data_IF_079510908198
#
_entry.id   IF_079510908198
#
_cell.length_a   1.000
_cell.length_b   1.000
_cell.length_c   1.000
_cell.angle_alpha   90.00
_cell.angle_beta   90.00
_cell.angle_gamma   90.00
#
_symmetry.space_group_name_H-M   'P 1'
#
loop_
_entity.id
_entity.type
_entity.pdbx_description
1 polymer ?
#
# COMPACT_ATOMS: atom_id res chain seq x y z
N UNK A 1 10.59 -50.70 0.87
CA UNK A 1 9.45 -50.56 0.49
C UNK A 1 8.77 -49.53 1.52
N UNK A 2 8.29 -48.51 0.82
CA UNK A 2 7.74 -47.26 1.15
C UNK A 2 7.36 -47.09 2.94
N UNK A 3 7.88 -46.01 3.72
CA UNK A 3 7.39 -45.57 4.61
C UNK A 3 7.04 -43.74 3.77
N UNK A 4 5.29 -43.41 4.32
CA UNK A 4 4.72 -42.08 3.76
C UNK A 4 4.58 -41.85 4.96
N UNK A 5 5.25 -40.23 5.05
CA UNK A 5 4.83 -39.50 6.43
C UNK A 5 4.18 -38.69 6.21
N UNK A 6 2.85 -38.47 7.12
CA UNK A 6 1.89 -37.76 6.90
C UNK A 6 2.14 -36.56 7.63
N UNK A 7 1.57 -35.90 6.57
CA UNK A 7 1.12 -34.17 6.70
C UNK A 7 -0.43 -34.03 7.22
N UNK A 8 -0.49 -32.87 8.47
CA UNK A 8 -1.69 -32.66 8.58
C UNK A 8 -2.71 -31.75 7.74
N UNK A 9 -3.53 -31.69 6.92
CA UNK A 9 -4.24 -30.82 6.44
C UNK A 9 -5.22 -30.04 8.02
N UNK A 10 -4.96 -28.71 7.66
CA UNK A 10 -5.28 -27.48 8.38
C UNK A 10 -6.97 -27.83 8.46
N UNK A 11 -7.86 -27.90 8.85
CA UNK A 11 -9.29 -27.77 8.46
C UNK A 11 -9.80 -26.24 8.54
N UNK A 12 -11.29 -25.80 7.86
CA UNK A 12 -11.15 -24.70 7.65
C UNK A 12 -12.54 -24.95 8.82
N UNK A 13 -12.54 -23.40 9.48
CA UNK A 13 -13.15 -22.84 10.67
C UNK A 13 -14.61 -22.65 9.55
N UNK A 14 -16.38 -23.31 10.33
CA UNK A 14 -17.33 -22.88 10.02
C UNK A 14 -17.73 -21.78 11.29
N UNK A 15 -18.03 -20.50 11.02
CA UNK A 15 -18.99 -20.05 11.80
C UNK A 15 -20.32 -20.21 11.76
N UNK A 16 -21.08 -20.42 12.99
CA UNK A 16 -22.01 -21.00 12.90
C UNK A 16 -23.44 -19.44 13.85
N UNK A 17 -23.99 -18.96 12.66
CA UNK A 17 -24.87 -17.51 12.92
C UNK A 17 -26.31 -18.79 13.34
N UNK A 18 -26.04 -18.13 14.51
CA UNK A 18 -27.78 -18.17 15.64
C UNK A 18 -28.40 -17.15 15.17
N UNK A 19 -29.68 -17.78 14.74
CA UNK A 19 -30.86 -16.90 13.68
C UNK A 19 -31.77 -16.94 15.61
N UNK A 20 -32.28 -15.56 15.40
CA UNK A 20 -33.27 -15.39 16.61
C UNK A 20 -34.43 -14.87 16.07
N UNK A 21 -35.70 -15.82 15.80
CA UNK A 21 -37.09 -15.88 15.06
C UNK A 21 -37.13 -14.72 15.76
N UNK A 22 -38.25 -13.61 15.10
CA UNK A 22 -39.31 -12.29 15.94
C UNK A 22 -40.36 -12.55 14.60
N UNK A 23 -41.14 -13.11 14.56
CA UNK A 23 -43.09 -12.93 14.49
C UNK A 23 -43.26 -12.13 13.47
N UNK A 24 -44.09 -12.33 12.31
CA UNK A 24 -44.45 -11.98 11.78
C UNK A 24 -46.03 -11.51 12.64
N UNK A 25 -47.25 -10.62 11.81
CA UNK A 25 -48.34 -10.87 11.58
C UNK A 25 -48.74 -10.06 10.07
N UNK A 26 -49.32 -10.97 8.94
CA UNK A 26 -50.31 -10.62 7.93
C UNK A 26 -51.13 -9.92 8.01
N UNK A 27 -51.57 -8.84 7.16
CA UNK A 27 -52.79 -8.36 6.75
C UNK A 27 -52.68 -7.09 6.19
N UNK A 28 -53.09 -6.70 5.06
CA UNK A 28 -53.71 -6.79 4.11
C UNK A 28 -53.91 -6.15 2.95
N UNK A 29 -53.99 -6.18 1.75
CA UNK A 29 -55.01 -5.46 0.63
C UNK A 29 -54.60 -4.23 0.24
N UNK A 30 -54.65 -3.84 -1.25
CA UNK A 30 -55.30 -2.63 -1.95
C UNK A 30 -54.31 -1.45 -2.14
N UNK A 31 -53.81 -1.54 -3.67
CA UNK A 31 -53.75 -0.85 -4.31
C UNK A 31 -54.83 0.34 -4.35
N UNK A 32 -54.77 1.23 -4.89
CA UNK A 32 -54.34 2.31 -6.38
C UNK A 32 -53.97 3.58 -6.03
N UNK A 33 -53.26 4.04 -7.25
CA UNK A 33 -52.42 5.24 -7.55
C UNK A 33 -53.89 5.88 -8.23
N UNK A 34 -54.39 7.43 -8.20
CA UNK A 34 -53.50 8.21 -9.40
C UNK A 34 -53.97 9.62 -9.30
N UNK A 35 -52.73 9.87 -9.31
CA UNK A 35 -52.70 11.76 -10.41
C UNK A 35 -52.70 13.12 -9.70
N UNK A 36 -51.50 13.99 -10.07
CA UNK A 36 -51.64 15.18 -10.36
C UNK A 36 -52.33 16.34 -9.23
N UNK A 37 -51.83 17.07 -9.36
CA UNK A 37 -51.85 18.32 -10.06
C UNK A 37 -51.33 19.59 -8.73
N UNK A 38 -50.63 20.88 -9.47
CA UNK A 38 -50.42 21.60 -8.86
C UNK A 38 -51.23 22.58 -8.49
N UNK A 39 -51.25 23.68 -7.38
CA UNK A 39 -51.59 24.98 -7.00
C UNK A 39 -50.74 25.24 -6.35
N UNK A 40 -49.96 26.50 -6.82
CA UNK A 40 -49.76 28.05 -6.43
C UNK A 40 -50.43 28.40 -4.98
N UNK A 41 -49.95 28.72 -4.31
CA UNK A 41 -50.43 30.04 -3.35
C UNK A 41 -49.33 30.54 -2.32
N UNK A 42 -48.95 31.56 -2.79
CA UNK A 42 -47.65 33.01 -2.22
C UNK A 42 -48.14 33.25 -1.18
N UNK A 43 -47.15 33.49 -0.42
CA UNK A 43 -46.91 34.79 0.26
C UNK A 43 -47.38 34.35 1.81
N UNK A 44 -46.49 34.33 2.74
CA UNK A 44 -46.61 34.86 4.10
C UNK A 44 -44.88 34.95 4.67
N UNK A 45 -44.30 36.49 4.13
CA UNK A 45 -42.95 37.10 4.46
C UNK A 45 -43.09 36.85 6.22
N UNK A 46 -42.33 36.02 7.06
CA UNK A 46 -42.40 36.23 8.75
C UNK A 46 -40.41 36.56 8.81
N UNK A 47 -40.45 37.48 9.05
CA UNK A 47 -39.19 38.22 9.44
C UNK A 47 -38.87 37.58 10.64
N UNK A 48 -38.22 37.12 11.47
CA UNK A 48 -37.45 37.50 12.32
C UNK A 48 -37.69 35.67 13.05
N UNK A 49 -36.16 35.15 13.12
CA UNK A 49 -35.88 34.71 14.27
C UNK A 49 -33.61 34.61 13.71
N UNK A 50 -32.88 35.84 14.31
CA UNK A 50 -31.86 35.76 14.26
C UNK A 50 -31.78 34.80 15.80
N UNK A 51 -31.23 33.56 15.42
CA UNK A 51 -30.82 32.47 16.24
C UNK A 51 -29.15 32.64 15.94
N UNK A 52 -28.68 33.72 16.50
CA UNK A 52 -26.54 33.35 15.90
C UNK A 52 -26.46 32.33 16.50
N UNK A 53 -26.16 30.79 15.84
CA UNK A 53 -25.67 30.29 16.02
C UNK A 53 -24.09 30.35 15.51
N UNK A 54 -22.86 30.36 16.56
CA UNK A 54 -21.44 30.44 16.18
C UNK A 54 -21.51 28.93 15.74
N UNK A 55 -20.70 28.86 14.20
CA UNK A 55 -20.15 27.82 13.36
C UNK A 55 -21.15 26.87 12.52
N UNK A 56 -22.42 27.48 11.91
CA UNK A 56 -22.52 27.02 10.09
C UNK A 56 -21.21 27.34 9.89
N UNK A 57 -20.17 26.53 9.47
CA UNK A 57 -19.44 26.44 8.35
C UNK A 57 -19.85 25.84 7.19
N UNK A 58 -20.30 27.01 6.19
CA UNK A 58 -21.34 27.14 4.51
C UNK A 58 -20.67 25.88 4.02
N UNK A 59 -21.43 25.06 4.10
CA UNK A 59 -20.97 23.88 3.06
C UNK A 59 -21.15 23.95 1.88
N UNK A 60 -19.78 24.39 0.89
CA UNK A 60 -20.25 25.20 -0.13
C UNK A 60 -20.06 23.10 -1.14
N UNK A 61 -21.04 23.21 -2.34
CA UNK A 61 -20.83 22.35 -3.00
C UNK A 61 -19.87 22.25 -3.66
N UNK A 62 -19.47 20.38 -3.49
CA UNK A 62 -18.52 19.93 -4.53
C UNK A 62 -18.44 20.35 -6.13
N UNK A 63 -19.01 20.72 -6.73
CA UNK A 63 -18.99 21.70 -8.07
C UNK A 63 -20.78 21.94 -8.21
N UNK A 64 -20.84 22.55 -9.31
CA UNK A 64 -22.02 23.04 -10.34
C UNK A 64 -22.96 21.69 -10.87
N UNK A 65 -21.99 20.51 -10.60
CA UNK A 65 -22.61 19.49 -10.64
C UNK A 65 -23.19 18.12 -9.39
N UNK A 66 -22.77 19.11 -8.11
CA UNK A 66 -23.27 18.53 -7.16
C UNK A 66 -22.33 17.28 -6.98
N UNK A 67 -21.02 17.01 -7.60
CA UNK A 67 -20.21 16.03 -7.37
C UNK A 67 -19.18 16.78 -7.62
N UNK A 68 -17.68 15.83 -6.83
CA UNK A 68 -16.46 15.91 -6.79
C UNK A 68 -15.77 15.40 -8.18
N UNK A 69 -15.08 16.21 -8.92
CA UNK A 69 -14.32 15.02 -10.02
C UNK A 69 -13.20 14.20 -9.59
N UNK A 70 -12.89 13.05 -10.00
CA UNK A 70 -11.81 12.65 -9.39
C UNK A 70 -10.64 13.28 -9.69
N UNK A 71 -9.26 13.11 -9.68
CA UNK A 71 -8.07 13.38 -9.43
C UNK A 71 -7.55 13.01 -10.48
N UNK A 72 -7.08 13.77 -10.92
CA UNK A 72 -6.31 13.13 -12.11
C UNK A 72 -5.20 11.76 -11.89
N UNK A 73 -4.36 12.09 -10.47
CA UNK A 73 -3.63 11.41 -10.52
C UNK A 73 -4.21 9.63 -9.51
N UNK A 74 -4.84 9.81 -9.04
CA UNK A 74 -5.82 8.65 -8.36
C UNK A 74 -6.37 8.17 -9.45
N UNK A 75 -6.59 8.57 -11.04
CA UNK A 75 -7.33 7.54 -11.70
C UNK A 75 -6.23 7.18 -12.67
N UNK A 76 -4.93 7.93 -12.80
CA UNK A 76 -3.62 7.10 -13.48
C UNK A 76 -3.08 6.46 -12.50
N UNK A 77 -3.12 6.60 -11.02
CA UNK A 77 -2.77 5.29 -10.48
C UNK A 77 -3.07 4.11 -10.16
N UNK A 78 -5.44 4.16 -10.19
CA UNK A 78 -6.09 3.30 -10.34
C UNK A 78 -5.39 2.66 -11.39
N UNK A 79 -5.83 2.89 -12.60
CA UNK A 79 -5.62 2.50 -13.84
C UNK A 79 -4.51 1.37 -14.02
N UNK A 80 -2.90 2.20 -13.33
CA UNK A 80 -1.83 1.42 -13.76
C UNK A 80 -2.23 -0.22 -13.02
N UNK A 81 -2.57 0.08 -11.49
CA UNK A 81 -2.83 -1.37 -10.47
C UNK A 81 -3.93 -1.71 -11.16
N UNK A 82 -5.10 -1.19 -11.66
CA UNK A 82 -5.87 -2.18 -12.42
C UNK A 82 -5.23 -3.05 -13.40
N UNK A 83 -4.63 -2.64 -14.32
CA UNK A 83 -4.10 -3.26 -15.62
C UNK A 83 -3.09 -4.21 -14.95
N UNK A 84 -2.49 -4.20 -14.48
CA UNK A 84 -1.21 -5.06 -13.47
C UNK A 84 -1.45 -6.09 -12.22
N UNK A 85 -2.73 -5.91 -12.17
CA UNK A 85 -3.12 -7.08 -10.82
C UNK A 85 -4.05 -8.10 -11.97
N UNK A 86 -3.79 -9.14 -11.20
CA UNK A 86 -4.69 -10.04 -11.89
C UNK A 86 -4.37 -11.00 -10.90
N UNK A 87 -5.75 -11.90 -11.21
CA UNK A 87 -5.53 -13.46 -10.15
C UNK A 87 -4.34 -14.41 -10.64
N UNK A 88 -3.56 -14.65 -9.86
CA UNK A 88 -2.34 -15.09 -9.98
C UNK A 88 -2.42 -16.54 -10.53
N UNK A 89 -1.06 -17.00 -10.70
CA UNK A 89 -0.89 -18.46 -10.62
C UNK A 89 -1.01 -18.86 -9.44
N UNK A 90 -1.94 -20.07 -9.69
CA UNK A 90 -2.10 -21.09 -8.18
C UNK A 90 -1.03 -20.93 -6.83
N UNK A 91 -1.29 -19.79 -6.04
CA UNK A 91 -0.07 -20.24 -5.15
C UNK A 91 0.71 -18.90 -5.12
N UNK A 92 0.61 -18.18 -5.88
CA UNK A 92 1.52 -16.90 -6.01
C UNK A 92 0.32 -15.84 -5.33
N UNK A 93 1.41 -14.98 -4.07
CA UNK A 93 0.97 -13.79 -3.48
C UNK A 93 1.09 -12.50 -4.56
N UNK A 94 0.32 -11.54 -4.22
CA UNK A 94 -0.01 -10.11 -5.42
C UNK A 94 0.76 -9.37 -4.24
N UNK A 95 1.95 -8.64 -4.53
CA UNK A 95 2.02 -7.69 -3.69
C UNK A 95 2.63 -6.45 -4.26
N UNK A 96 1.61 -5.30 -3.81
CA UNK A 96 1.68 -4.16 -4.38
C UNK A 96 2.02 -2.81 -3.19
N UNK A 97 3.54 -2.46 -3.59
CA UNK A 97 4.20 -1.54 -2.63
C UNK A 97 4.76 -0.24 -3.03
N UNK A 98 4.48 0.95 -2.05
CA UNK A 98 4.51 2.44 -2.68
C UNK A 98 6.30 2.35 -1.61
N UNK A 99 7.74 2.48 -2.55
CA UNK A 99 8.66 3.06 -1.71
C UNK A 99 9.18 4.43 -1.72
N UNK A 100 9.36 4.83 -1.31
CA UNK A 100 9.88 6.19 -0.88
C UNK A 100 11.56 6.08 -1.30
N UNK A 101 11.80 7.46 -2.19
CA UNK A 101 12.94 7.64 -2.47
C UNK A 101 13.38 8.58 -3.65
N UNK A 102 14.26 8.87 -4.20
CA UNK A 102 14.88 9.70 -4.82
C UNK A 102 14.59 9.35 -6.16
N UNK A 103 13.68 9.83 -7.81
CA UNK A 103 13.77 9.55 -8.70
C UNK A 103 15.04 10.21 -9.23
N UNK A 104 15.97 9.90 -10.00
CA UNK A 104 17.25 10.47 -10.20
C UNK A 104 17.65 10.59 -11.71
N UNK A 105 17.65 11.69 -12.67
CA UNK A 105 18.40 11.89 -13.72
C UNK A 105 19.29 11.11 -14.14
N UNK A 106 19.53 10.04 -14.90
CA UNK A 106 20.89 9.51 -15.18
C UNK A 106 21.96 10.05 -15.84
N UNK A 107 21.49 10.98 -16.51
CA UNK A 107 22.60 11.88 -16.89
C UNK A 107 23.54 12.44 -16.06
N UNK A 108 22.49 13.29 -14.80
CA UNK A 108 23.31 14.20 -14.14
C UNK A 108 23.82 13.39 -12.38
N UNK A 109 23.04 12.26 -12.17
CA UNK A 109 23.44 11.82 -11.09
C UNK A 109 22.27 12.50 -10.14
N UNK A 110 21.73 13.64 -10.42
CA UNK A 110 20.63 14.45 -9.12
C UNK A 110 19.39 13.96 -9.45
N UNK A 111 18.96 13.79 -8.43
CA UNK A 111 16.96 14.20 -8.28
C UNK A 111 16.64 14.75 -9.58
N UNK A 112 15.74 14.40 -10.38
CA UNK A 112 15.33 15.04 -11.25
C UNK A 112 14.59 16.11 -10.90
N UNK A 113 14.68 17.01 -12.17
CA UNK A 113 14.40 18.47 -11.77
C UNK A 113 13.29 18.34 -13.87
N UNK A 114 12.01 18.23 -13.43
CA UNK A 114 11.13 18.83 -14.44
C UNK A 114 10.52 20.14 -14.58
N UNK A 115 9.92 20.32 -15.61
CA UNK A 115 9.60 21.72 -16.12
C UNK A 115 7.73 21.24 -15.00
N UNK A 116 7.81 21.02 -13.88
CA UNK A 116 6.49 20.42 -13.31
C UNK A 116 6.23 21.35 -12.07
N UNK A 117 5.20 22.19 -10.93
CA UNK A 117 5.46 22.71 -10.41
C UNK A 117 4.36 21.76 -9.17
N UNK A 118 3.68 20.44 -9.56
CA UNK A 118 3.16 19.86 -9.01
C UNK A 118 3.41 17.82 -8.68
N UNK A 119 2.97 17.35 -8.40
CA UNK A 119 3.14 16.22 -8.29
C UNK A 119 2.55 15.42 -9.05
N UNK A 120 3.30 14.80 -10.11
CA UNK A 120 3.51 14.04 -11.66
C UNK A 120 3.50 12.43 -11.89
N UNK A 121 2.65 11.98 -12.22
CA UNK A 121 3.58 10.32 -13.05
C UNK A 121 4.19 10.43 -13.82
N UNK A 122 5.18 9.96 -13.98
CA UNK A 122 6.24 9.81 -15.03
C UNK A 122 6.28 8.47 -15.82
N UNK A 123 6.68 9.02 -16.91
CA UNK A 123 6.41 7.79 -17.84
C UNK A 123 7.72 6.88 -17.93
N UNK A 124 8.09 5.82 -18.11
CA UNK A 124 9.22 5.51 -18.09
C UNK A 124 10.40 5.52 -19.45
N UNK A 125 10.95 6.73 -19.77
CA UNK A 125 11.48 7.12 -21.24
C UNK A 125 12.96 6.73 -21.05
N UNK A 126 13.43 5.50 -19.95
CA UNK A 126 14.43 5.11 -19.54
C UNK A 126 15.92 6.30 -19.10
N UNK A 127 15.52 7.18 -18.98
CA UNK A 127 16.33 8.10 -18.73
C UNK A 127 16.55 8.56 -17.02
N UNK A 128 15.54 7.60 -16.15
CA UNK A 128 15.71 8.35 -14.91
C UNK A 128 15.71 6.70 -14.76
N UNK A 129 16.14 7.00 -13.19
CA UNK A 129 16.44 5.49 -12.26
C UNK A 129 15.75 5.81 -10.79
N UNK A 130 14.96 5.39 -10.43
CA UNK A 130 14.58 5.51 -8.79
C UNK A 130 15.68 5.04 -7.89
N UNK A 131 16.07 5.96 -6.85
CA UNK A 131 17.00 5.39 -5.79
C UNK A 131 15.46 4.92 -4.57
N UNK A 132 15.97 4.10 -3.80
CA UNK A 132 14.83 3.45 -2.64
C UNK A 132 16.65 4.16 -1.66
N UNK A 133 17.46 4.10 -1.89
CA UNK A 133 18.23 4.68 -0.72
C UNK A 133 18.52 5.97 -0.86
N UNK A 134 17.66 7.02 0.11
CA UNK A 134 17.89 8.21 0.76
C UNK A 134 19.07 8.13 0.53
N UNK A 135 19.81 9.52 -0.16
CA UNK A 135 21.24 9.72 -0.58
C UNK A 135 21.54 9.91 1.69
N UNK A 136 23.27 9.91 1.68
CA UNK A 136 23.77 10.16 2.34
C UNK A 136 23.27 9.32 3.82
N UNK A 137 24.26 8.48 4.41
CA UNK A 137 24.35 7.91 5.57
C UNK A 137 23.91 8.28 6.73
N UNK A 138 23.91 9.41 6.90
CA UNK A 138 23.93 10.33 8.00
C UNK A 138 22.29 10.76 7.83
N UNK A 139 21.98 10.99 6.93
CA UNK A 139 20.42 11.48 6.48
C UNK A 139 19.64 10.64 6.23
N UNK A 140 20.23 9.72 6.07
CA UNK A 140 19.15 8.24 6.05
C UNK A 140 18.59 7.94 7.56
N UNK A 141 19.71 7.60 8.40
CA UNK A 141 19.81 7.56 9.90
C UNK A 141 19.16 7.89 10.58
N UNK A 142 19.14 9.83 10.08
CA UNK A 142 18.19 10.40 10.69
C UNK A 142 17.26 10.17 10.05
N UNK A 143 16.59 10.38 8.83
CA UNK A 143 15.06 9.99 8.36
C UNK A 143 14.40 8.72 9.11
N UNK A 144 14.99 7.93 8.59
CA UNK A 144 14.91 6.53 9.42
C UNK A 144 14.44 7.04 10.71
N UNK A 145 15.30 7.58 12.09
CA UNK A 145 14.83 7.45 13.21
C UNK A 145 13.46 8.50 13.40
N UNK A 146 13.85 9.87 12.24
CA UNK A 146 12.48 10.24 12.16
C UNK A 146 10.81 9.94 11.90
N UNK A 147 10.81 9.09 11.02
CA UNK A 147 9.71 8.58 10.59
C UNK A 147 9.55 7.51 11.70
N UNK A 148 10.45 6.63 12.38
CA UNK A 148 10.45 5.83 13.68
C UNK A 148 9.55 6.23 14.65
N UNK A 149 9.89 7.79 15.08
CA UNK A 149 9.19 8.42 16.02
C UNK A 149 8.03 8.90 15.63
N UNK A 150 8.09 9.42 14.29
CA UNK A 150 6.06 9.95 13.94
C UNK A 150 5.31 8.91 14.19
N UNK A 151 5.94 7.32 13.74
CA UNK A 151 4.97 6.20 13.23
C UNK A 151 4.55 5.51 14.79
N UNK A 152 5.63 5.79 15.91
CA UNK A 152 5.70 5.03 17.31
C UNK A 152 4.77 5.97 18.04
N UNK A 153 4.97 7.79 17.55
CA UNK A 153 3.73 8.47 18.27
C UNK A 153 2.35 8.50 17.77
N UNK A 154 1.98 7.72 16.45
CA UNK A 154 0.89 7.29 16.11
C UNK A 154 0.08 5.76 17.15
N UNK A 155 0.91 5.22 17.29
CA UNK A 155 0.70 4.07 18.07
C UNK A 155 0.84 3.90 19.27
N UNK A 156 1.01 5.26 20.15
CA UNK A 156 0.87 5.45 21.21
C UNK A 156 -0.83 5.89 21.63
N UNK A 157 -1.04 6.64 20.62
CA UNK A 157 -2.07 7.14 20.73
C UNK A 157 -3.53 6.87 21.42
N UNK A 158 -4.11 7.53 22.23
CA UNK A 158 -5.43 6.77 22.86
C UNK A 158 -6.16 6.28 21.98
N UNK A 159 -6.90 4.90 22.39
CA UNK A 159 -7.56 4.31 21.07
C UNK A 159 -6.80 4.09 19.48
N UNK A 160 -5.72 4.57 19.21
CA UNK A 160 -4.97 4.15 18.07
C UNK A 160 -5.31 2.31 17.94
N UNK A 161 -5.64 2.53 16.72
CA UNK A 161 -5.83 1.43 15.86
C UNK A 161 -4.35 0.87 15.47
N UNK A 162 -3.05 1.18 15.36
CA UNK A 162 -2.03 1.12 14.43
C UNK A 162 -1.41 -0.21 15.21
N UNK A 163 -1.13 -0.85 14.93
CA UNK A 163 -0.41 -2.41 15.48
C UNK A 163 1.26 -2.25 14.85
N UNK A 164 2.19 -2.21 15.89
CA UNK A 164 3.23 -2.35 15.69
C UNK A 164 4.04 -3.95 16.09
N UNK A 165 4.87 -3.94 15.20
CA UNK A 165 5.58 -5.09 15.09
C UNK A 165 7.06 -5.07 14.62
N UNK A 166 8.23 -5.80 15.58
CA UNK A 166 9.41 -5.67 15.36
C UNK A 166 10.37 -6.74 14.53
N UNK A 167 10.73 -7.12 13.79
CA UNK A 167 11.45 -8.57 13.17
C UNK A 167 12.99 -8.29 12.30
N UNK A 168 13.35 -8.97 12.40
CA UNK A 168 14.94 -10.07 12.46
C UNK A 168 14.92 -11.16 11.58
N UNK A 169 15.51 -10.60 9.91
CA UNK A 169 15.51 -11.48 9.34
C UNK A 169 16.31 -12.23 8.42
N UNK A 170 16.85 -12.85 7.73
CA UNK A 170 17.81 -12.71 6.75
C UNK A 170 17.80 -13.40 5.42
N UNK A 171 17.63 -12.75 4.84
CA UNK A 171 17.33 -13.21 3.29
C UNK A 171 18.61 -14.11 2.63
N UNK A 172 18.94 -15.16 2.29
CA UNK A 172 19.86 -15.56 1.44
C UNK A 172 19.09 -15.93 0.14
N UNK A 173 19.61 -15.62 -1.03
CA UNK A 173 19.55 -15.09 -2.75
C UNK A 173 20.45 -16.42 -2.92
N UNK A 174 19.92 -16.77 -3.87
CA UNK A 174 20.08 -18.22 -4.48
C UNK A 174 20.19 -17.63 -6.10
N UNK A 175 21.49 -18.45 -7.42
CA UNK A 175 20.53 -18.70 -8.66
C UNK A 175 20.55 -20.02 -8.86
N UNK A 176 19.52 -20.26 -9.33
CA UNK A 176 19.06 -21.57 -10.24
C UNK A 176 18.58 -21.50 -11.57
N UNK A 177 19.73 -21.77 -12.62
CA UNK A 177 19.57 -21.28 -13.65
C UNK A 177 19.00 -19.50 -13.83
N UNK A 178 18.11 -19.19 -14.67
CA UNK A 178 17.63 -17.55 -14.90
C UNK A 178 17.15 -17.15 -13.65
N UNK A 179 16.28 -18.29 -12.63
CA UNK A 179 15.89 -17.81 -11.61
C UNK A 179 16.26 -17.46 -10.44
N UNK A 180 16.28 -16.55 -9.92
CA UNK A 180 16.57 -15.74 -8.57
C UNK A 180 15.57 -16.44 -7.13
N UNK A 181 15.93 -16.94 -6.66
CA UNK A 181 15.69 -18.15 -5.35
C UNK A 181 15.95 -17.07 -4.00
N UNK A 182 14.72 -16.22 -3.50
CA UNK A 182 14.91 -15.68 -2.07
C UNK A 182 14.67 -17.05 -0.96
N UNK A 183 15.43 -17.00 -0.02
CA UNK A 183 15.21 -18.07 1.55
C UNK A 183 15.21 -17.24 2.62
N UNK A 184 14.19 -16.91 2.97
CA UNK A 184 14.13 -15.72 4.18
C UNK A 184 13.89 -16.80 5.79
N UNK A 185 14.59 -16.10 6.91
CA UNK A 185 14.94 -16.90 7.99
C UNK A 185 14.90 -15.71 8.97
N UNK A 186 14.30 -16.39 9.91
CA UNK A 186 14.19 -15.69 10.98
C UNK A 186 15.73 -15.53 12.04
N UNK A 187 16.04 -14.54 12.01
CA UNK A 187 17.84 -14.01 12.33
C UNK A 187 18.48 -14.51 13.48
N UNK A 188 17.38 -14.92 14.49
CA UNK A 188 17.40 -15.47 15.70
C UNK A 188 17.30 -17.10 15.73
N UNK A 189 16.29 -17.65 15.34
CA UNK A 189 15.92 -19.34 15.57
C UNK A 189 16.72 -20.00 14.19
N UNK A 190 16.74 -19.24 13.25
CA UNK A 190 17.72 -19.98 11.55
C UNK A 190 16.03 -20.47 11.15
N UNK A 191 14.82 -20.60 11.63
CA UNK A 191 13.93 -21.28 10.98
C UNK A 191 13.07 -20.32 9.67
N UNK A 192 13.51 -21.38 8.45
CA UNK A 192 13.21 -21.12 7.93
C UNK A 192 11.82 -20.53 7.53
N UNK A 193 11.14 -19.32 7.63
CA UNK A 193 10.01 -18.34 7.48
C UNK A 193 9.27 -18.84 5.91
N UNK A 194 9.93 -18.58 4.61
CA UNK A 194 9.40 -18.76 3.56
C UNK A 194 10.68 -18.87 2.55
N UNK A 195 10.33 -19.58 1.23
CA UNK A 195 11.17 -19.36 -0.09
C UNK A 195 10.21 -19.42 -1.35
N UNK A 196 10.88 -18.42 -2.03
CA UNK A 196 9.88 -18.03 -3.16
C UNK A 196 11.00 -16.94 -4.11
N UNK A 197 10.05 -16.94 -5.63
CA UNK A 197 11.04 -16.28 -6.49
C UNK A 197 10.25 -15.17 -6.73
N UNK A 198 10.27 -13.93 -6.43
CA UNK A 198 10.01 -12.51 -6.87
C UNK A 198 9.96 -12.13 -7.94
N UNK A 199 9.12 -12.24 -8.88
CA UNK A 199 8.96 -11.86 -9.96
C UNK A 199 8.11 -10.10 -10.36
N UNK A 200 8.74 -9.37 -10.80
CA UNK A 200 8.68 -8.00 -10.80
C UNK A 200 7.52 -7.67 -12.02
N UNK A 201 6.30 -7.19 -11.71
CA UNK A 201 5.12 -6.98 -12.56
C UNK A 201 5.21 -5.74 -13.72
N UNK A 202 5.16 -4.44 -12.47
CA UNK A 202 5.18 -3.37 -12.79
C UNK A 202 5.78 -2.50 -12.43
N UNK A 203 5.86 -1.44 -12.77
CA UNK A 203 6.40 0.07 -11.59
C UNK A 203 5.80 1.15 -12.11
N UNK A 204 6.30 2.21 -11.38
CA UNK A 204 5.20 3.48 -11.73
C UNK A 204 5.34 4.65 -10.74
N UNK A 205 7.10 5.32 -11.43
CA UNK A 205 7.37 6.41 -10.60
C UNK A 205 6.81 7.86 -10.49
N UNK A 206 6.25 8.12 -9.20
CA UNK A 206 5.91 9.47 -8.71
C UNK A 206 6.80 10.62 -8.40
N UNK A 207 6.74 11.73 -9.22
CA UNK A 207 7.69 13.25 -8.80
C UNK A 207 6.71 13.88 -7.99
N UNK A 208 7.60 14.28 -6.86
CA UNK A 208 7.03 15.39 -5.94
C UNK A 208 7.77 16.06 -5.90
N UNK A 209 7.65 17.47 -6.76
CA UNK A 209 8.01 18.83 -6.50
C UNK A 209 8.67 19.14 -5.63
N UNK A 210 7.28 19.50 -5.03
CA UNK A 210 6.89 20.11 -3.48
C UNK A 210 7.02 19.22 -1.74
N UNK A 211 7.93 17.75 -2.48
CA UNK A 211 8.38 17.26 -1.40
C UNK A 211 9.72 16.70 -1.35
N UNK A 212 10.27 16.31 -0.44
CA UNK A 212 11.73 15.75 0.06
C UNK A 212 12.00 14.66 -0.68
N UNK A 213 11.05 13.97 -1.24
CA UNK A 213 11.20 12.29 -1.50
C UNK A 213 9.91 12.37 -2.62
N UNK A 214 10.42 11.40 -3.67
CA UNK A 214 9.32 10.96 -4.65
C UNK A 214 9.17 9.67 -4.14
N UNK A 215 8.12 9.01 -5.29
CA UNK A 215 7.96 7.93 -4.46
C UNK A 215 7.72 6.89 -5.82
N UNK A 216 8.02 5.47 -6.23
CA UNK A 216 7.77 4.45 -6.97
C UNK A 216 6.38 2.93 -6.19
N UNK A 217 5.65 3.11 -6.75
CA UNK A 217 4.66 2.05 -6.78
C UNK A 217 5.56 1.09 -7.45
N UNK A 218 5.33 -0.73 -6.89
CA UNK A 218 5.76 -1.65 -7.24
C UNK A 218 5.28 -2.55 -7.67
N UNK A 219 4.61 -3.50 -7.96
CA UNK A 219 3.43 -4.48 -8.10
C UNK A 219 4.29 -5.63 -8.78
N UNK A 220 4.33 -7.09 -7.76
CA UNK A 220 5.47 -8.11 -7.75
C UNK A 220 4.41 -8.85 -7.70
N UNK A 221 4.71 -10.26 -7.99
CA UNK A 221 4.60 -12.11 -7.70
C UNK A 221 5.24 -12.58 -7.38
N UNK A 222 5.00 -12.55 -5.71
CA UNK A 222 5.73 -13.45 -4.78
C UNK A 222 5.41 -15.15 -4.87
N UNK A 223 5.78 -15.76 -5.46
CA UNK A 223 5.33 -17.12 -6.50
C UNK A 223 6.35 -18.03 -5.04
N UNK A 224 6.09 -19.22 -4.24
CA UNK A 224 6.34 -20.33 -3.87
C UNK A 224 7.43 -21.27 -4.51
N UNK A 225 8.73 -21.23 -3.83
CA UNK A 225 9.59 -21.80 -4.29
C UNK A 225 10.06 -22.89 -3.78
N UNK A 226 10.73 -23.75 -4.51
CA UNK A 226 11.75 -25.47 -3.44
C UNK A 226 12.78 -24.67 -3.07
N UNK A 227 12.91 -24.81 -1.86
CA UNK A 227 14.26 -24.69 -0.93
C UNK A 227 15.61 -25.16 -1.88
N UNK A 228 16.30 -24.52 -2.45
CA UNK A 228 17.25 -25.03 -2.79
C UNK A 228 18.34 -26.23 -2.19
N UNK A 229 19.22 -26.87 -3.12
CA UNK A 229 19.74 -27.90 -2.13
C UNK A 229 20.52 -27.26 -1.14
N UNK A 230 20.67 -28.01 0.21
CA UNK A 230 21.54 -27.82 1.20
C UNK A 230 23.15 -26.92 0.64
N UNK A 231 23.72 -27.57 0.07
CA UNK A 231 25.26 -27.43 -0.19
C UNK A 231 25.23 -25.93 -1.51
N UNK A 232 23.96 -25.85 -2.06
CA UNK A 232 23.83 -24.25 -2.56
C UNK A 232 24.35 -23.82 -2.57
N UNK A 233 25.53 -22.23 -3.13
CA UNK A 233 26.34 -21.19 -3.14
C UNK A 233 25.02 -20.37 -2.83
N UNK A 234 24.83 -19.36 -1.56
CA UNK A 234 24.40 -18.05 -1.89
C UNK A 234 24.90 -17.07 -2.05
N UNK A 235 24.23 -16.61 -3.50
CA UNK A 235 25.48 -15.05 -4.33
C UNK A 235 25.43 -14.01 -3.28
N UNK A 236 24.71 -14.34 -2.20
CA UNK A 236 24.82 -12.68 -1.22
C UNK A 236 23.59 -13.09 -0.46
N UNK A 237 23.67 -12.32 0.92
CA UNK A 237 22.63 -12.57 1.74
C UNK A 237 22.36 -10.99 2.50
N UNK A 238 20.94 -10.83 2.75
CA UNK A 238 21.18 -9.21 3.54
C UNK A 238 20.14 -9.79 4.59
N UNK A 239 20.81 -9.15 5.99
CA UNK A 239 19.95 -8.62 7.50
C UNK A 239 19.44 -7.65 7.16
N UNK A 240 18.01 -8.12 7.48
CA UNK A 240 17.09 -7.15 7.68
C UNK A 240 16.57 -6.47 8.91
N UNK A 241 16.46 -5.56 9.25
CA UNK A 241 16.11 -4.86 10.81
C UNK A 241 15.15 -4.23 10.56
N UNK A 242 13.61 -4.84 11.06
CA UNK A 242 12.19 -3.98 10.20
C UNK A 242 11.23 -3.62 11.16
N UNK A 243 10.56 -2.55 11.37
CA UNK A 243 9.80 -1.75 12.17
C UNK A 243 8.54 -1.75 11.22
N UNK A 244 7.29 -2.63 11.72
CA UNK A 244 6.26 -2.99 11.10
C UNK A 244 5.01 -2.00 11.60
N UNK A 245 4.52 -0.74 10.64
CA UNK A 245 3.23 -0.41 11.43
C UNK A 245 2.06 -0.94 10.70
N UNK A 246 0.81 -1.28 10.96
CA UNK A 246 -0.36 -1.87 10.72
C UNK A 246 -1.32 -0.99 10.95
N UNK A 247 -2.55 -0.29 9.56
CA UNK A 247 -3.50 -0.13 10.26
C UNK A 247 -4.50 0.01 8.71
N UNK A 248 -5.63 -0.56 9.11
CA UNK A 248 -6.97 -0.96 7.95
C UNK A 248 -6.08 -1.61 7.27
N UNK A 249 -6.08 -1.97 6.02
CA UNK A 249 -5.30 -2.37 4.44
C UNK A 249 -3.82 -1.97 4.66
N UNK A 250 -3.35 -1.25 5.19
CA UNK A 250 -1.94 -1.03 4.69
C UNK A 250 -1.30 -1.26 6.14
N UNK A 251 0.32 -1.53 5.39
CA UNK A 251 1.54 -1.69 6.64
C UNK A 251 2.57 -1.21 5.89
N UNK A 252 2.72 0.27 6.56
CA UNK A 252 4.24 0.90 6.67
C UNK A 252 5.36 0.00 7.20
N UNK A 253 6.70 -0.01 6.13
CA UNK A 253 7.48 -0.63 7.01
C UNK A 253 9.22 0.10 6.86
N UNK A 254 9.54 -0.06 8.10
CA UNK A 254 10.80 0.93 7.81
C UNK A 254 11.78 -0.34 8.16
N UNK A 255 12.72 -0.29 7.33
CA UNK A 255 13.35 -1.93 6.95
C UNK A 255 15.22 -0.54 6.74
N UNK A 256 15.63 -1.53 7.88
CA UNK A 256 17.62 -1.28 7.71
C UNK A 256 17.94 -2.50 7.35
N UNK A 257 18.53 -1.97 5.84
CA UNK A 257 19.13 -3.59 5.36
C UNK A 257 20.44 -3.77 5.39
N UNK A 258 21.48 -4.52 6.19
CA UNK A 258 22.97 -4.62 5.31
C UNK A 258 23.30 -6.43 4.44
N UNK A 259 23.66 -5.46 3.54
CA UNK A 259 24.04 -6.60 2.43
C UNK A 259 25.66 -7.41 2.57
N UNK A 260 25.39 -8.60 2.54
CA UNK A 260 26.50 -9.09 2.68
C UNK A 260 26.90 -10.40 1.24
N UNK A 261 27.93 -10.21 0.88
CA UNK A 261 28.46 -10.87 -0.39
C UNK A 261 28.79 -12.81 0.01
N UNK A 262 29.05 -13.12 -1.28
CA UNK A 262 29.53 -14.83 -0.68
C UNK A 262 30.42 -15.42 0.29
N UNK A 263 31.55 -14.24 -0.02
CA UNK A 263 32.63 -14.02 1.31
C UNK A 263 31.95 -13.21 2.74
N UNK A 264 31.26 -13.26 2.56
CA UNK A 264 30.64 -12.38 4.13
C UNK A 264 30.79 -10.97 4.67
N UNK A 265 31.41 -10.09 3.58
CA UNK A 265 32.16 -8.74 3.64
C UNK A 265 30.38 -7.95 3.36
N UNK A 266 30.36 -7.43 4.34
CA UNK A 266 29.23 -6.22 4.39
C UNK A 266 29.31 -5.02 3.32
N UNK A 267 28.75 -5.05 2.05
CA UNK A 267 29.20 -4.41 0.77
C UNK A 267 27.74 -3.49 0.70
N UNK A 268 26.92 -3.28 1.47
CA UNK A 268 25.76 -1.93 1.40
C UNK A 268 24.89 -2.13 2.78
N UNK A 269 24.59 -0.63 3.03
CA UNK A 269 23.63 -0.49 4.16
C UNK A 269 22.50 0.35 3.99
N UNK A 270 21.42 0.37 3.64
CA UNK A 270 20.54 0.72 2.82
C UNK A 270 19.15 1.01 3.94
N UNK A 271 18.44 1.91 4.30
CA UNK A 271 17.31 2.15 4.71
C UNK A 271 16.16 2.54 4.10
N UNK A 272 15.22 2.28 3.76
CA UNK A 272 13.77 1.99 3.09
C UNK A 272 12.62 1.89 3.97
N UNK A 273 11.89 3.14 2.82
CA UNK A 273 10.38 3.30 3.73
C UNK A 273 9.53 2.63 2.98
N UNK A 274 8.59 1.71 3.41
CA UNK A 274 7.39 0.92 1.93
C UNK A 274 6.10 1.31 3.13
N UNK A 275 5.38 1.44 2.19
CA UNK A 275 3.91 1.49 2.40
C UNK A 275 3.57 0.38 1.76
N UNK A 276 2.58 -1.23 2.13
CA UNK A 276 1.96 -1.80 1.29
C UNK A 276 0.41 -2.38 1.71
N UNK A 277 -0.21 -2.60 0.73
CA UNK A 277 -1.17 -3.58 1.05
C UNK A 277 -0.95 -4.53 1.45
N UNK A 278 -1.32 -4.95 2.64
CA UNK A 278 -1.30 -6.25 3.71
C UNK A 278 -2.08 -7.64 3.09
N UNK A 279 -2.94 -7.17 2.15
CA UNK A 279 -4.06 -8.22 1.22
C UNK A 279 -4.32 -7.66 0.07
N UNK A 280 -3.39 -7.43 -0.72
CA UNK A 280 -3.76 -7.12 -2.54
C UNK A 280 -4.81 -7.74 -3.02
N UNK A 281 -5.21 -9.06 -2.37
CA UNK A 281 -6.02 -9.84 -2.68
C UNK A 281 -7.50 -9.04 -2.62
N UNK A 282 -7.85 -8.18 -1.65
CA UNK A 282 -8.95 -6.90 -1.39
C UNK A 282 -8.85 -5.98 -3.05
N UNK A 283 -7.96 -5.99 -3.54
CA UNK A 283 -8.16 -4.80 -4.30
C UNK A 283 -8.29 -5.71 -5.76
N UNK A 284 -7.90 -7.31 -5.69
CA UNK A 284 -8.65 -8.22 -6.75
C UNK A 284 -10.26 -8.42 -6.75
N UNK A 285 -10.41 -8.56 -5.31
CA UNK A 285 -12.31 -8.35 -5.17
C UNK A 285 -12.50 -7.47 -5.08
N UNK A 286 -12.47 -6.01 -4.78
CA UNK A 286 -12.57 -5.07 -5.67
C UNK A 286 -12.88 -4.21 -7.10
N UNK A 287 -11.76 -5.00 -8.03
CA UNK A 287 -11.60 -5.59 -9.38
C UNK A 287 -12.71 -6.33 -9.82
N UNK A 288 -12.97 -7.34 -9.28
CA UNK A 288 -14.05 -7.76 -10.15
C UNK A 288 -15.56 -7.38 -9.76
N UNK A 289 -15.55 -6.69 -8.54
CA UNK A 289 -16.89 -5.99 -8.33
C UNK A 289 -16.73 -4.54 -9.74
N UNK A 290 -16.03 -3.99 -9.63
CA UNK A 290 -16.03 -3.00 -10.75
C UNK A 290 -15.94 -3.67 -12.37
N UNK A 291 -15.74 -4.86 -12.59
CA UNK A 291 -15.76 -5.38 -13.39
C UNK A 291 -17.39 -5.91 -14.06
N UNK A 292 -17.81 -6.24 -13.19
CA UNK A 292 -19.58 -6.57 -12.92
C UNK A 292 -20.26 -4.94 -13.03
N UNK A 293 -19.65 -3.89 -12.76
CA UNK A 293 -20.57 -2.61 -12.70
C UNK A 293 -21.28 -2.96 -11.34
N UNK A 294 -20.50 -3.57 -10.10
CA UNK A 294 -21.21 -3.16 -8.52
C UNK A 294 -20.64 -1.80 -8.42
N UNK A 295 -20.93 -1.71 -6.91
CA UNK A 295 -20.62 -0.64 -6.26
C UNK A 295 -18.88 -1.08 -5.71
N UNK A 296 -18.01 -0.87 -5.70
CA UNK A 296 -16.81 -1.01 -5.04
C UNK A 296 -16.18 0.44 -4.38
N UNK A 297 -14.88 -0.33 -3.78
CA UNK A 297 -14.44 0.69 -3.19
C UNK A 297 -12.86 1.18 -3.42
N UNK A 298 -12.52 0.57 -5.14
CA UNK A 298 -11.35 0.40 -5.72
C UNK A 298 -10.33 1.62 -5.50
N UNK A 299 -11.10 2.61 -5.71
CA UNK A 299 -10.34 3.73 -5.71
C UNK A 299 -10.11 4.48 -4.39
N UNK A 300 -11.31 4.29 -3.62
CA UNK A 300 -10.98 4.87 -2.20
C UNK A 300 -9.44 3.79 -1.50
N UNK A 301 -9.51 2.44 -2.15
CA UNK A 301 -8.34 2.18 -1.37
C UNK A 301 -6.85 2.32 -2.03
N UNK A 302 -6.68 2.99 -3.44
CA UNK A 302 -5.63 3.74 -3.89
C UNK A 302 -5.46 5.46 -3.46
N UNK A 303 -6.76 5.69 -3.13
CA UNK A 303 -6.35 6.82 -2.67
C UNK A 303 -6.52 6.95 -1.46
N UNK A 304 -6.41 6.13 -0.22
CA UNK A 304 -5.59 6.43 1.04
C UNK A 304 -4.55 6.08 0.97
N UNK A 305 -4.11 4.67 0.04
CA UNK A 305 -2.65 4.91 -0.33
C UNK A 305 -1.52 5.38 -0.70
N UNK A 306 -2.26 6.20 -1.98
CA UNK A 306 -1.50 8.24 -2.39
C UNK A 306 -1.60 8.47 -1.11
N UNK A 307 -2.56 8.34 0.06
CA UNK A 307 -2.16 9.52 1.04
C UNK A 307 -1.36 9.34 2.06
N UNK A 308 -1.09 7.98 2.59
CA UNK A 308 -0.26 7.38 3.19
C UNK A 308 1.62 7.37 2.84
N UNK A 309 1.19 7.85 1.52
CA UNK A 309 2.98 7.64 0.58
C UNK A 309 3.25 9.20 0.77
N UNK A 310 2.51 10.00 0.21
CA UNK A 310 2.16 11.89 0.18
C UNK A 310 2.65 12.20 1.59
N UNK A 311 1.93 11.57 3.00
CA UNK A 311 2.28 12.08 4.08
C UNK A 311 3.36 12.07 4.62
N UNK A 312 4.05 10.38 4.25
CA UNK A 312 5.20 10.25 4.76
C UNK A 312 6.36 11.48 3.95
N UNK A 313 5.91 11.03 2.50
CA UNK A 313 7.18 12.32 1.77
C UNK A 313 7.01 13.84 2.19
N UNK A 314 6.09 14.11 2.61
CA UNK A 314 5.81 16.04 3.06
C UNK A 314 6.33 15.98 4.20
N UNK A 315 6.71 14.25 5.51
CA UNK A 315 7.08 14.67 6.59
C UNK A 315 8.67 13.87 6.46
N UNK A 316 9.08 13.78 5.52
CA UNK A 316 10.28 13.68 5.27
C UNK A 316 11.32 15.05 5.89
N UNK A 317 12.78 14.42 6.00
CA UNK A 317 13.70 15.77 6.20
C UNK A 317 14.29 16.01 5.17
N UNK A 318 14.23 17.11 4.97
CA UNK A 318 14.81 17.74 3.47
C UNK A 318 16.24 17.72 3.42
N UNK A 319 16.30 16.94 2.21
CA UNK A 319 18.10 16.88 1.98
C UNK A 319 19.06 17.68 1.69
N UNK A 320 19.10 19.12 2.53
CA UNK A 320 19.92 19.63 2.52
C UNK A 320 21.24 19.48 2.63
N UNK A 321 21.74 19.41 1.72
CA UNK A 321 23.40 19.59 0.99
C UNK A 321 23.80 21.32 1.66
N UNK A 322 24.15 21.33 2.62
CA UNK A 322 24.95 22.65 2.61
C UNK A 322 26.07 23.11 1.73
#
# INVERSE_FOLDING_TARGET
>A
MDVADNIPRKRARTEQETEELRGIPQNGETRPTPSSANKDASIVRNSQNHSVHPNSVFRVEPSIFGKKPEEDILLTVSDFIWRNISGGKSGAHLEIEGKLGLIIDKQTGDRIRLPVSSETVLTNSGQFRFDSNMTMHLVLKAQHAHFNRILNALVQRPGSRTRYVHTKEVDHYYQQGSQKIRVSADQKSGQVKEVLIKQRIADLEVHLPNSHLDFRISINLEIPAQRPPKDSPSRFRRQKDRLSYSHEAFRVDLTQVRQYNDRDVETDLTHEVEVEFIRATELLAEKEKRQNQQQNNFADYVDIFLNNLRYLSRKAIPHNVG
#
